data_IF_384709513853
#
_entry.id   IF_384709513853
#
_cell.length_a   1.000
_cell.length_b   1.000
_cell.length_c   1.000
_cell.angle_alpha   90.00
_cell.angle_beta   90.00
_cell.angle_gamma   90.00
#
_symmetry.space_group_name_H-M   'P 1'
#
loop_
_entity.id
_entity.type
_entity.pdbx_description
1 polymer ?
#
# COMPACT_ATOMS: atom_id res chain seq x y z
N UNK A 1 -30.58 8.10 15.90
CA UNK A 1 -30.11 9.05 14.35
C UNK A 1 -29.80 8.12 13.62
N UNK A 2 -30.39 8.79 12.08
CA UNK A 2 -30.10 8.53 10.72
C UNK A 2 -28.60 8.44 10.61
N UNK A 3 -27.61 7.63 9.82
CA UNK A 3 -26.93 7.29 9.46
C UNK A 3 -26.97 7.48 7.94
N UNK A 4 -25.49 8.36 7.52
CA UNK A 4 -25.82 8.93 5.69
C UNK A 4 -24.24 8.31 5.29
N UNK A 5 -24.11 7.63 4.11
CA UNK A 5 -23.19 7.34 3.28
C UNK A 5 -23.08 8.24 1.87
N UNK A 6 -21.90 9.14 1.98
CA UNK A 6 -21.69 9.84 0.50
C UNK A 6 -20.60 8.89 -0.26
N UNK A 7 -20.03 8.89 -1.52
CA UNK A 7 -19.25 8.66 -2.31
C UNK A 7 -18.84 9.53 -3.22
N UNK A 8 -17.87 9.86 -3.52
CA UNK A 8 -17.29 10.59 -4.60
C UNK A 8 -16.23 10.40 -5.35
N UNK A 9 -15.83 10.56 -6.67
CA UNK A 9 -15.12 10.26 -6.87
C UNK A 9 -14.07 11.78 -6.81
N UNK A 10 -12.65 11.84 -6.44
CA UNK A 10 -11.73 12.67 -6.07
C UNK A 10 -10.09 12.49 -6.96
N UNK A 11 -9.97 13.09 -7.80
CA UNK A 11 -8.64 13.44 -8.87
C UNK A 11 -7.22 14.44 -8.74
N UNK A 12 -6.79 13.69 -8.06
CA UNK A 12 -5.25 14.68 -7.21
C UNK A 12 -3.88 14.68 -8.73
N UNK A 13 -3.82 15.57 -9.19
CA UNK A 13 -2.90 15.43 -10.53
C UNK A 13 -1.37 15.47 -10.06
N UNK A 14 -0.69 14.53 -10.47
CA UNK A 14 0.49 14.32 -9.97
C UNK A 14 1.90 15.27 -10.11
N UNK A 15 2.71 15.46 -9.53
CA UNK A 15 3.94 16.93 -9.26
C UNK A 15 4.80 16.06 -11.04
N UNK A 16 4.63 14.91 -10.85
CA UNK A 16 5.50 14.44 -12.57
C UNK A 16 4.86 13.13 -12.52
N UNK A 17 4.98 12.19 -14.10
CA UNK A 17 4.77 10.82 -14.18
C UNK A 17 5.23 10.01 -13.69
N UNK A 18 4.78 8.91 -13.10
CA UNK A 18 4.62 7.74 -12.25
C UNK A 18 4.78 6.76 -13.22
N UNK A 19 6.00 6.15 -13.51
CA UNK A 19 6.22 5.42 -14.09
C UNK A 19 6.52 3.62 -13.75
N UNK A 20 6.05 2.97 -13.80
CA UNK A 20 6.25 1.17 -13.71
C UNK A 20 6.00 0.54 -15.03
N UNK A 21 6.65 -0.66 -14.73
CA UNK A 21 6.61 -1.69 -15.73
C UNK A 21 5.18 -1.54 -16.66
N UNK A 22 4.01 -1.66 -15.91
CA UNK A 22 2.58 -1.66 -16.48
C UNK A 22 2.37 -0.76 -16.95
N UNK A 23 2.75 0.60 -16.92
CA UNK A 23 2.69 2.10 -17.16
C UNK A 23 2.79 3.16 -16.70
N UNK A 24 2.29 4.38 -17.23
CA UNK A 24 2.55 5.55 -16.92
C UNK A 24 1.20 6.45 -15.84
N UNK A 25 1.37 6.87 -14.99
CA UNK A 25 0.01 7.55 -14.26
C UNK A 25 0.56 8.90 -14.51
N UNK A 26 -0.30 9.94 -14.64
CA UNK A 26 -0.48 11.29 -14.48
C UNK A 26 -0.86 12.16 -13.21
N UNK A 27 -2.48 11.20 -12.74
CA UNK A 27 -2.89 11.64 -11.65
C UNK A 27 -3.43 10.38 -11.06
N UNK A 28 -3.57 10.48 -9.74
CA UNK A 28 -4.18 9.81 -8.15
C UNK A 28 -5.86 9.75 -8.76
N UNK A 29 -6.28 8.71 -9.10
CA UNK A 29 -8.05 8.73 -9.24
C UNK A 29 -8.52 7.80 -8.46
N UNK A 30 -8.96 8.34 -7.31
CA UNK A 30 -9.66 8.14 -5.66
C UNK A 30 -10.96 7.81 -5.93
N UNK A 31 -11.60 6.80 -5.19
CA UNK A 31 -13.08 6.89 -4.32
C UNK A 31 -12.64 7.19 -3.15
N UNK A 32 -13.61 8.22 -2.36
CA UNK A 32 -13.63 8.90 -1.43
C UNK A 32 -15.34 8.59 -0.61
N UNK A 33 -14.98 8.01 0.62
CA UNK A 33 -16.20 7.26 0.98
C UNK A 33 -16.25 8.61 2.50
N UNK A 34 -17.49 9.15 2.70
CA UNK A 34 -17.96 9.54 4.02
C UNK A 34 -18.97 9.00 4.80
N UNK A 35 -19.10 8.56 5.59
CA UNK A 35 -20.22 8.41 6.78
C UNK A 35 -20.65 9.14 7.85
N UNK A 36 -21.82 9.58 7.68
CA UNK A 36 -22.23 10.38 9.35
C UNK A 36 -23.08 9.70 9.50
N UNK A 37 -22.76 10.09 11.70
CA UNK A 37 -24.03 9.79 11.82
C UNK A 37 -24.14 10.23 13.49
N UNK A 38 -25.37 11.08 13.36
CA UNK A 38 -25.35 12.29 14.35
C UNK A 38 -24.26 12.93 13.81
N UNK A 39 -23.56 13.71 14.99
CA UNK A 39 -22.32 15.01 14.94
C UNK A 39 -21.22 14.37 14.30
N UNK A 40 -20.91 12.78 14.59
CA UNK A 40 -19.91 11.90 14.17
C UNK A 40 -20.00 11.72 12.72
N UNK A 41 -18.56 12.13 11.68
CA UNK A 41 -18.36 11.95 10.76
C UNK A 41 -17.31 11.33 10.60
N UNK A 42 -16.92 10.18 9.66
CA UNK A 42 -15.90 9.03 9.09
C UNK A 42 -15.72 9.15 7.82
N UNK A 43 -14.19 8.96 7.58
CA UNK A 43 -13.80 9.02 5.95
C UNK A 43 -12.85 8.21 5.72
N UNK A 44 -12.82 7.48 4.51
CA UNK A 44 -12.50 6.82 3.99
C UNK A 44 -11.73 6.59 2.53
N UNK A 45 -11.06 6.58 2.05
CA UNK A 45 -10.42 6.34 0.64
C UNK A 45 -9.75 5.44 -0.19
N UNK A 46 -10.02 5.10 -1.25
CA UNK A 46 -9.38 3.79 -1.59
C UNK A 46 -9.44 4.31 -3.71
N UNK A 47 -7.93 3.16 -3.93
CA UNK A 47 -7.39 3.37 -5.34
C UNK A 47 -8.26 1.85 -5.85
N UNK A 48 -8.90 2.24 -6.77
CA UNK A 48 -9.63 0.93 -7.51
C UNK A 48 -8.46 0.96 -8.65
N UNK A 49 -8.32 -0.25 -8.40
CA UNK A 49 -6.95 -0.86 -9.35
C UNK A 49 -7.17 -1.28 -10.66
N UNK A 50 -6.39 -0.76 -11.76
CA UNK A 50 -7.44 -1.57 -13.37
C UNK A 50 -6.55 -3.43 -13.22
N UNK A 51 -5.55 -3.81 -12.35
CA UNK A 51 -4.78 -4.71 -12.24
C UNK A 51 -5.39 -6.04 -11.91
N UNK A 52 -6.21 -5.28 -10.65
CA UNK A 52 -7.59 -6.04 -10.09
C UNK A 52 -9.28 -5.93 -11.04
N UNK A 53 -8.85 -5.58 -11.85
CA UNK A 53 -10.65 -5.50 -12.75
C UNK A 53 -11.28 -4.20 -11.69
N UNK A 54 -10.71 -3.41 -11.18
CA UNK A 54 -11.19 -2.24 -10.75
C UNK A 54 -11.62 -0.84 -11.29
N UNK A 55 -12.20 -0.61 -11.52
CA UNK A 55 -12.74 1.19 -12.00
C UNK A 55 -13.64 1.92 -11.23
N UNK A 56 -13.57 2.97 -11.25
CA UNK A 56 -14.02 3.83 -10.89
C UNK A 56 -15.37 3.89 -10.74
N UNK A 57 -16.41 3.81 -11.73
CA UNK A 57 -18.06 3.82 -12.14
C UNK A 57 -18.11 2.45 -11.24
N UNK A 58 -17.24 1.20 -11.45
CA UNK A 58 -17.45 -0.17 -10.84
C UNK A 58 -17.41 -0.21 -9.31
N UNK A 59 -16.77 0.82 -8.49
CA UNK A 59 -16.25 1.18 -7.37
C UNK A 59 -17.16 1.56 -6.67
N UNK A 60 -17.73 2.54 -7.03
CA UNK A 60 -18.75 3.76 -6.98
C UNK A 60 -20.35 2.57 -6.93
N UNK A 61 -20.70 2.00 -7.98
CA UNK A 61 -21.48 1.21 -8.19
C UNK A 61 -21.50 0.11 -7.06
N UNK A 62 -20.44 -0.66 -6.60
CA UNK A 62 -20.38 -1.34 -5.33
C UNK A 62 -20.95 -0.66 -4.51
N UNK A 63 -20.29 0.26 -3.86
CA UNK A 63 -20.87 1.06 -2.69
C UNK A 63 -22.22 1.55 -2.72
N UNK A 64 -22.58 1.69 -3.91
CA UNK A 64 -24.07 2.40 -3.55
C UNK A 64 -24.97 0.60 -3.86
N UNK A 65 -24.46 -0.20 -4.00
CA UNK A 65 -25.66 -1.84 -3.67
C UNK A 65 -25.50 -2.00 -2.05
N UNK A 66 -24.42 -1.29 -1.35
CA UNK A 66 -24.40 -1.64 0.12
C UNK A 66 -24.89 -0.50 1.06
N UNK A 67 -25.24 0.50 0.34
CA UNK A 67 -25.72 1.92 0.96
C UNK A 67 -26.93 1.49 1.93
N UNK A 68 -27.86 0.76 1.65
CA UNK A 68 -29.03 0.65 2.74
C UNK A 68 -28.33 -0.36 3.92
N UNK A 69 -27.66 -0.89 3.61
CA UNK A 69 -26.81 -1.79 4.85
C UNK A 69 -25.96 -0.83 5.46
N UNK A 70 -25.21 0.15 4.73
CA UNK A 70 -24.74 1.20 6.04
C UNK A 70 -25.59 1.59 6.99
N UNK A 71 -25.99 2.96 6.08
CA UNK A 71 -27.55 3.79 6.33
C UNK A 71 -28.62 2.84 7.27
N UNK A 72 -28.76 1.57 7.38
CA UNK A 72 -29.70 1.11 8.13
C UNK A 72 -28.77 0.54 9.48
N UNK A 73 -27.07 1.09 9.47
CA UNK A 73 -26.63 0.64 10.94
C UNK A 73 -25.73 -0.58 10.87
N UNK A 74 -25.46 -1.06 9.50
CA UNK A 74 -24.89 -2.35 9.69
C UNK A 74 -23.11 -1.99 9.68
N UNK A 75 -21.85 -2.33 10.29
CA UNK A 75 -20.90 -2.27 11.22
C UNK A 75 -19.93 -2.86 9.81
N UNK A 76 -18.25 -3.14 10.60
CA UNK A 76 -17.52 -3.54 9.33
C UNK A 76 -17.56 -5.16 9.13
N UNK A 77 -17.96 -5.92 9.90
CA UNK A 77 -18.66 -7.52 10.35
C UNK A 77 -19.48 -7.89 9.02
N UNK A 78 -20.57 -6.83 9.06
CA UNK A 78 -21.49 -7.25 7.89
C UNK A 78 -20.81 -6.55 6.29
N UNK A 79 -20.38 -5.14 6.50
CA UNK A 79 -19.63 -5.04 5.06
C UNK A 79 -18.90 -6.51 4.61
N UNK A 80 -17.96 -6.74 5.38
CA UNK A 80 -17.09 -7.87 5.51
C UNK A 80 -17.71 -9.18 4.14
N UNK A 81 -18.80 -9.22 4.79
CA UNK A 81 -20.23 -10.35 4.38
C UNK A 81 -20.34 -9.80 3.21
N UNK A 82 -20.58 -8.26 3.19
CA UNK A 82 -21.42 -7.85 1.69
C UNK A 82 -20.74 -7.71 0.55
N UNK A 83 -19.74 -6.80 0.51
CA UNK A 83 -18.49 -7.16 -0.45
C UNK A 83 -17.12 -7.71 -0.27
N UNK A 84 -16.77 -8.18 -1.92
CA UNK A 84 -15.42 -8.61 -1.33
C UNK A 84 -14.45 -8.08 -1.20
N UNK A 85 -13.15 -8.26 -1.20
CA UNK A 85 -11.53 -7.66 -0.90
C UNK A 85 -11.72 -6.79 -2.30
N UNK A 86 -10.87 -5.56 -2.15
CA UNK A 86 -10.90 -4.42 -3.03
C UNK A 86 -11.46 -3.17 -2.62
N UNK A 87 -11.20 -1.85 -3.23
CA UNK A 87 -11.50 -0.32 -3.37
C UNK A 87 -12.80 -0.38 -2.48
N UNK A 88 -13.59 -0.75 -3.32
CA UNK A 88 -15.19 -0.38 -2.80
C UNK A 88 -15.21 -0.89 -1.48
N UNK A 89 -14.80 -2.02 -0.61
CA UNK A 89 -15.17 -2.38 0.64
C UNK A 89 -13.61 -1.33 1.40
N UNK A 90 -12.64 -1.60 1.10
CA UNK A 90 -11.54 -0.42 1.74
C UNK A 90 -12.11 1.01 2.16
N UNK A 91 -12.32 1.70 1.00
CA UNK A 91 -13.04 2.73 1.16
C UNK A 91 -14.03 2.77 2.69
N UNK A 92 -14.94 2.02 2.26
CA UNK A 92 -16.28 2.11 3.40
C UNK A 92 -15.70 1.55 4.98
N UNK A 93 -14.86 0.74 4.83
CA UNK A 93 -14.03 0.04 5.72
C UNK A 93 -13.27 1.19 7.03
N UNK A 94 -12.47 1.67 6.25
CA UNK A 94 -11.69 2.62 6.96
C UNK A 94 -12.64 4.02 7.07
N UNK A 95 -13.98 4.16 6.41
CA UNK A 95 -14.22 5.38 6.69
C UNK A 95 -15.26 4.67 8.37
N UNK A 96 -15.91 3.34 8.25
CA UNK A 96 -16.15 3.39 9.66
C UNK A 96 -15.35 2.76 10.59
N UNK A 97 -14.31 2.99 10.70
CA UNK A 97 -13.53 2.73 11.78
C UNK A 97 -12.63 3.63 12.60
N UNK A 98 -12.90 5.27 11.39
CA UNK A 98 -12.77 6.86 11.45
C UNK A 98 -14.05 7.51 12.37
N UNK A 99 -15.34 6.22 11.91
CA UNK A 99 -16.74 6.53 12.59
C UNK A 99 -17.20 6.48 13.89
N UNK A 100 -16.28 4.93 14.28
CA UNK A 100 -16.21 4.31 15.39
C UNK A 100 -15.48 5.00 16.25
N UNK A 101 -14.34 5.31 15.68
CA UNK A 101 -13.21 6.22 16.61
C UNK A 101 -13.82 7.57 17.47
N UNK A 102 -14.79 8.62 16.81
CA UNK A 102 -15.30 9.28 16.79
C UNK A 102 -16.74 9.25 17.79
N UNK A 103 -17.24 8.46 17.54
CA UNK A 103 -18.46 8.11 18.16
C UNK A 103 -18.32 7.52 19.95
N UNK A 104 -17.16 6.59 20.01
CA UNK A 104 -16.64 5.89 21.18
C UNK A 104 -15.51 6.39 21.95
N UNK A 105 -15.17 8.09 20.99
CA UNK A 105 -14.24 8.44 21.77
C UNK A 105 -12.89 8.11 22.13
N UNK A 106 -12.43 6.77 21.59
CA UNK A 106 -11.28 6.11 21.51
C UNK A 106 -10.79 6.21 19.74
N UNK A 107 -9.19 6.59 20.01
CA UNK A 107 -8.21 6.28 18.86
C UNK A 107 -8.38 4.90 17.88
N UNK A 108 -8.49 4.36 17.11
CA UNK A 108 -8.01 3.23 16.39
C UNK A 108 -6.67 2.42 17.01
N UNK A 109 -6.11 2.94 17.19
CA UNK A 109 -4.82 2.82 17.87
C UNK A 109 -4.97 1.86 18.90
N UNK A 110 -5.77 2.47 19.92
CA UNK A 110 -6.30 2.06 21.45
C UNK A 110 -7.88 0.79 21.06
N UNK A 111 -8.35 0.93 20.24
CA UNK A 111 -9.63 -0.39 19.41
C UNK A 111 -8.88 -1.02 18.97
N UNK A 112 -7.74 -1.22 18.14
CA UNK A 112 -7.02 -2.70 17.80
C UNK A 112 -5.59 -2.69 18.65
N UNK A 113 -5.78 -2.30 19.80
CA UNK A 113 -4.66 -2.65 21.11
C UNK A 113 -3.21 -2.76 20.64
N UNK A 114 -3.14 -1.93 19.30
CA UNK A 114 -1.81 -1.87 18.95
C UNK A 114 -1.09 -0.14 19.66
N UNK A 115 0.19 0.22 19.08
CA UNK A 115 0.91 1.12 19.40
C UNK A 115 0.22 2.35 18.47
N UNK A 116 0.12 3.76 19.31
CA UNK A 116 -0.05 4.96 18.35
C UNK A 116 0.88 4.77 16.92
N UNK A 117 0.47 5.44 16.06
CA UNK A 117 1.10 5.37 15.19
C UNK A 117 2.28 6.93 15.18
N UNK A 118 3.59 6.37 14.60
CA UNK A 118 4.75 7.47 14.82
C UNK A 118 5.21 7.69 13.24
N UNK A 119 6.58 8.76 13.27
CA UNK A 119 7.07 8.57 12.30
C UNK A 119 7.66 7.75 11.82
N UNK A 120 7.43 6.80 10.49
CA UNK A 120 7.71 5.15 10.29
C UNK A 120 9.45 5.73 9.39
N UNK A 121 10.36 5.46 9.03
CA UNK A 121 10.99 5.32 8.01
C UNK A 121 10.17 5.15 6.16
N UNK A 122 10.27 5.51 5.37
CA UNK A 122 9.22 4.82 3.97
C UNK A 122 9.90 4.93 2.85
N UNK A 123 10.18 4.20 2.28
CA UNK A 123 10.66 3.91 1.07
C UNK A 123 9.63 4.46 0.28
N UNK A 124 11.25 5.43 -0.35
CA UNK A 124 11.06 6.75 -1.39
C UNK A 124 11.27 5.65 -2.87
N UNK A 125 10.40 6.43 -3.82
CA UNK A 125 10.09 5.29 -4.97
C UNK A 125 10.90 6.50 -6.07
N UNK A 126 11.49 5.65 -6.62
CA UNK A 126 12.72 5.91 -7.84
C UNK A 126 11.78 5.31 -9.23
N UNK A 127 11.10 5.98 -9.88
CA UNK A 127 10.48 5.18 -10.74
C UNK A 127 11.41 4.63 -12.22
N UNK A 128 11.02 3.75 -13.49
CA UNK A 128 12.01 3.48 -14.59
C UNK A 128 11.97 4.50 -15.33
N UNK A 129 13.02 4.79 -15.40
CA UNK A 129 13.89 5.78 -16.35
C UNK A 129 15.24 4.77 -17.18
N UNK A 130 16.15 5.48 -17.88
CA UNK A 130 17.51 5.03 -17.97
C UNK A 130 18.41 5.15 -16.95
N UNK A 131 19.47 4.07 -16.57
CA UNK A 131 19.93 4.21 -15.40
C UNK A 131 20.78 5.54 -14.84
N UNK A 132 20.94 6.05 -15.62
CA UNK A 132 21.76 7.40 -15.52
C UNK A 132 20.66 8.29 -14.99
N UNK A 133 19.04 8.56 -15.14
CA UNK A 133 17.97 9.40 -14.82
C UNK A 133 18.01 8.31 -13.59
N UNK A 134 17.93 7.17 -12.87
CA UNK A 134 16.98 7.10 -12.11
C UNK A 134 18.85 7.10 -11.18
N UNK A 135 20.06 7.15 -11.06
CA UNK A 135 20.80 7.42 -10.68
C UNK A 135 21.18 8.92 -10.12
N UNK A 136 19.92 9.84 -10.86
CA UNK A 136 20.42 10.98 -10.57
C UNK A 136 18.84 11.43 -9.50
N UNK A 137 17.85 10.39 -9.60
CA UNK A 137 16.88 10.71 -8.99
C UNK A 137 17.29 10.04 -7.44
N UNK A 138 17.81 8.76 -7.55
CA UNK A 138 18.27 8.52 -6.24
C UNK A 138 19.35 9.33 -5.66
N UNK A 139 19.99 9.96 -6.29
CA UNK A 139 20.94 10.88 -5.57
C UNK A 139 20.75 12.01 -4.47
N UNK A 140 19.14 12.62 -5.17
CA UNK A 140 18.31 13.58 -5.17
C UNK A 140 17.48 13.28 -3.81
N UNK A 141 17.52 11.58 -3.88
CA UNK A 141 16.87 11.61 -2.37
C UNK A 141 18.07 10.86 -1.42
N UNK A 142 19.05 10.85 -1.63
CA UNK A 142 20.34 10.23 -0.86
C UNK A 142 20.19 9.96 0.61
N UNK A 143 19.15 11.21 0.85
CA UNK A 143 18.87 10.89 2.62
C UNK A 143 18.10 10.37 2.98
N UNK A 144 17.24 9.97 2.43
CA UNK A 144 16.14 8.36 2.81
C UNK A 144 16.99 7.24 3.06
N UNK A 145 16.09 6.45 4.12
CA UNK A 145 16.86 5.63 4.52
C UNK A 145 16.67 4.19 3.83
N UNK A 146 15.22 4.41 3.15
CA UNK A 146 15.10 3.59 2.34
C UNK A 146 14.50 4.09 0.96
N UNK A 147 15.35 3.22 -0.25
CA UNK A 147 14.45 3.46 -1.42
C UNK A 147 14.38 2.28 -2.04
N UNK A 148 12.60 2.49 -2.69
CA UNK A 148 12.05 1.32 -3.91
C UNK A 148 12.44 2.08 -5.16
N UNK A 149 12.79 0.93 -5.63
CA UNK A 149 13.23 1.03 -7.10
C UNK A 149 12.11 0.34 -8.51
N UNK A 150 11.48 0.68 -9.17
CA UNK A 150 11.05 0.30 -10.05
C UNK A 150 11.95 0.12 -11.17
N UNK A 151 11.72 -1.48 -11.74
CA UNK A 151 12.92 -2.08 -12.61
C UNK A 151 12.17 -2.46 -13.71
N UNK A 152 11.92 -2.69 -15.00
CA UNK A 152 11.77 -3.92 -15.96
C UNK A 152 12.34 -4.52 -16.23
N UNK A 153 12.29 -5.44 -17.46
CA UNK A 153 13.38 -6.56 -17.50
C UNK A 153 14.46 -6.55 -18.98
N UNK A 154 14.42 -5.20 -19.32
CA UNK A 154 15.02 -4.84 -20.27
C UNK A 154 16.56 -4.93 -19.88
N UNK A 155 17.47 -4.26 -18.72
CA UNK A 155 18.46 -4.03 -18.21
C UNK A 155 18.38 -3.75 -16.38
N UNK A 156 17.50 -4.52 -15.69
CA UNK A 156 17.51 -4.43 -14.14
C UNK A 156 19.15 -4.19 -13.64
N UNK A 157 20.01 -4.88 -14.34
CA UNK A 157 21.13 -4.99 -13.63
C UNK A 157 22.09 -3.51 -13.43
N UNK A 158 21.87 -2.88 -14.77
CA UNK A 158 22.39 -1.53 -15.15
C UNK A 158 21.83 -0.60 -13.87
N UNK A 159 20.11 -0.46 -14.08
CA UNK A 159 19.57 0.04 -13.00
C UNK A 159 19.62 -0.36 -11.93
N UNK A 160 19.72 -1.00 -10.64
CA UNK A 160 19.76 -1.41 -9.59
C UNK A 160 21.21 -0.95 -9.10
N UNK A 161 22.02 -1.03 -10.24
CA UNK A 161 24.36 -0.66 -9.86
C UNK A 161 23.98 0.77 -10.04
N UNK A 162 23.27 1.21 -10.88
CA UNK A 162 23.75 2.50 -11.05
C UNK A 162 22.66 3.18 -9.93
N UNK A 163 21.97 3.03 -9.24
CA UNK A 163 21.01 3.07 -8.32
C UNK A 163 21.63 3.32 -6.57
N UNK A 164 22.48 1.94 -6.64
CA UNK A 164 23.34 1.50 -5.22
C UNK A 164 25.11 2.57 -5.63
N UNK A 165 25.10 3.02 -6.17
CA UNK A 165 26.16 3.74 -7.09
C UNK A 165 25.83 5.23 -6.06
N UNK A 166 25.15 5.83 -6.25
CA UNK A 166 24.63 6.85 -6.70
C UNK A 166 23.82 7.21 -5.01
N UNK A 167 23.14 6.10 -4.08
CA UNK A 167 22.84 6.02 -2.24
C UNK A 167 23.23 5.05 -2.22
N UNK A 168 24.46 5.34 -1.63
CA UNK A 168 25.27 3.93 -1.33
C UNK A 168 24.95 3.33 0.42
N UNK A 169 24.04 4.03 1.12
CA UNK A 169 23.61 3.86 2.43
C UNK A 169 22.51 3.54 2.51
N UNK A 170 21.40 3.81 1.74
CA UNK A 170 19.88 3.28 1.34
C UNK A 170 19.54 1.84 1.52
N UNK A 171 18.77 1.84 2.07
CA UNK A 171 18.14 0.34 2.04
C UNK A 171 17.70 -0.33 0.57
N UNK A 172 17.43 -0.86 0.09
CA UNK A 172 16.72 -0.98 -1.35
C UNK A 172 15.66 -2.24 -1.05
N UNK A 173 14.86 -1.32 -1.97
CA UNK A 173 13.48 -2.48 -2.36
C UNK A 173 13.66 -2.51 -4.03
N UNK A 174 13.34 -3.58 -4.53
CA UNK A 174 13.48 -3.96 -6.11
C UNK A 174 12.33 -4.13 -6.61
N UNK A 175 11.42 -3.70 -6.98
CA UNK A 175 9.78 -3.92 -7.51
C UNK A 175 9.78 -3.73 -9.42
N UNK A 176 10.17 -5.33 -9.99
CA UNK A 176 9.50 -5.62 -11.17
C UNK A 176 7.99 -4.79 -11.14
N UNK A 177 7.40 -5.34 -10.76
CA UNK A 177 5.97 -5.26 -10.61
C UNK A 177 5.36 -6.38 -12.27
N UNK A 178 5.65 -7.95 -11.40
CA UNK A 178 5.39 -8.99 -12.45
C UNK A 178 6.02 -8.58 -13.75
N UNK A 179 7.31 -8.33 -14.06
CA UNK A 179 7.57 -7.82 -15.08
C UNK A 179 8.63 -9.02 -16.22
N UNK A 180 8.96 -9.17 -14.79
CA UNK A 180 10.40 -10.92 -14.60
C UNK A 180 9.74 -12.30 -14.88
N UNK A 181 10.69 -13.18 -15.62
CA UNK A 181 10.04 -14.32 -15.50
C UNK A 181 11.10 -15.07 -14.85
N UNK A 182 11.54 -16.35 -14.58
CA UNK A 182 12.05 -17.20 -13.69
C UNK A 182 13.94 -16.83 -14.34
N UNK A 183 13.73 -17.17 -15.42
CA UNK A 183 15.06 -17.08 -15.92
C UNK A 183 16.12 -15.98 -15.68
N UNK A 184 15.45 -14.66 -15.29
CA UNK A 184 15.48 -13.08 -15.33
C UNK A 184 15.69 -13.27 -13.57
N UNK A 185 15.11 -13.98 -12.70
CA UNK A 185 14.83 -13.67 -11.38
C UNK A 185 16.30 -14.64 -11.13
N UNK A 186 16.37 -15.79 -11.72
CA UNK A 186 17.94 -16.78 -10.94
C UNK A 186 18.95 -15.30 -11.75
N UNK A 187 19.05 -15.15 -12.85
CA UNK A 187 20.15 -14.47 -12.97
C UNK A 187 20.55 -13.32 -12.49
N UNK A 188 19.65 -12.30 -11.93
CA UNK A 188 19.50 -11.15 -10.96
C UNK A 188 19.89 -11.60 -9.79
N UNK A 189 20.07 -12.60 -8.90
CA UNK A 189 20.18 -12.89 -7.47
C UNK A 189 21.54 -12.61 -7.26
N UNK A 190 22.77 -12.86 -7.96
CA UNK A 190 24.18 -12.57 -7.56
C UNK A 190 23.95 -11.10 -7.79
N UNK A 191 23.55 -9.63 -8.84
CA UNK A 191 23.27 -8.53 -8.92
C UNK A 191 22.35 -8.24 -7.77
N UNK A 192 21.65 -8.59 -6.90
CA UNK A 192 20.74 -8.39 -5.94
C UNK A 192 21.31 -8.36 -4.46
N UNK A 193 22.27 -9.11 -4.28
CA UNK A 193 23.41 -9.45 -3.23
C UNK A 193 24.60 -8.16 -3.41
N UNK A 194 24.98 -7.78 -4.37
CA UNK A 194 26.25 -7.15 -4.84
C UNK A 194 25.53 -6.24 -4.12
N UNK A 195 24.12 -5.23 -4.87
CA UNK A 195 23.72 -4.55 -4.60
C UNK A 195 23.25 -4.06 -2.86
N UNK A 196 23.20 -4.78 -2.39
CA UNK A 196 22.82 -5.09 -0.97
C UNK A 196 21.19 -4.89 -1.00
N UNK A 197 20.28 -5.47 -1.34
CA UNK A 197 18.81 -5.81 -2.17
C UNK A 197 18.43 -6.01 -1.06
N UNK A 198 17.34 -5.19 -0.10
CA UNK A 198 16.89 -6.12 0.97
C UNK A 198 15.51 -7.00 0.88
N UNK A 199 15.07 -6.61 -0.14
CA UNK A 199 13.77 -7.28 -0.88
C UNK A 199 13.51 -7.16 -1.98
N UNK A 200 12.83 -8.31 -2.75
CA UNK A 200 12.64 -8.09 -4.03
C UNK A 200 10.80 -8.53 -3.88
N UNK A 201 10.03 -7.13 -4.47
CA UNK A 201 9.05 -7.40 -4.28
C UNK A 201 8.50 -7.89 -5.47
N UNK A 202 7.37 -8.70 -5.57
CA UNK A 202 6.66 -9.33 -6.97
C UNK A 202 7.09 -9.60 -8.14
N UNK A 203 8.32 -10.35 -8.45
CA UNK A 203 9.18 -10.34 -9.90
C UNK A 203 8.27 -11.21 -11.04
N UNK A 204 7.69 -11.48 -10.60
CA UNK A 204 6.99 -12.44 -11.25
C UNK A 204 5.46 -12.35 -11.55
N UNK A 205 4.59 -12.52 -13.05
CA UNK A 205 2.99 -12.70 -12.45
C UNK A 205 2.82 -13.47 -11.66
N UNK A 206 1.49 -12.79 -10.50
CA UNK A 206 0.92 -13.63 -9.93
C UNK A 206 0.37 -15.29 -10.02
N UNK A 207 -0.30 -15.09 -11.63
CA UNK A 207 -0.63 -16.69 -12.41
C UNK A 207 0.54 -17.42 -12.54
N UNK A 208 1.41 -17.04 -12.49
CA UNK A 208 3.13 -17.63 -12.81
C UNK A 208 3.75 -17.67 -11.82
N UNK A 209 3.65 -17.73 -10.07
CA UNK A 209 4.92 -17.76 -9.54
C UNK A 209 4.61 -19.15 -9.18
N UNK A 210 4.15 -20.27 -9.35
CA UNK A 210 3.99 -21.47 -8.88
C UNK A 210 5.32 -22.43 -9.15
N UNK A 211 6.51 -21.93 -9.52
CA UNK A 211 7.62 -22.46 -9.27
C UNK A 211 8.60 -22.10 -8.36
N UNK A 212 7.97 -20.49 -7.75
CA UNK A 212 8.92 -20.23 -6.51
C UNK A 212 9.01 -21.26 -4.89
N UNK A 213 7.61 -21.80 -5.45
CA UNK A 213 7.41 -23.29 -4.31
C UNK A 213 8.79 -24.53 -4.27
N UNK A 214 9.55 -23.89 -3.78
CA UNK A 214 10.79 -24.79 -3.39
C UNK A 214 12.02 -23.85 -3.81
N UNK A 215 11.86 -22.79 -4.32
CA UNK A 215 12.83 -21.94 -4.93
C UNK A 215 13.66 -21.42 -3.62
N UNK A 216 15.02 -21.46 -3.43
CA UNK A 216 15.54 -20.47 -2.15
C UNK A 216 16.14 -19.41 -2.94
N UNK A 217 15.57 -18.48 -2.72
CA UNK A 217 16.08 -16.78 -2.91
C UNK A 217 17.23 -16.23 -1.96
N UNK A 218 18.41 -15.52 -2.61
CA UNK A 218 19.54 -15.15 -1.54
C UNK A 218 19.00 -14.11 -1.24
N UNK A 219 18.10 -13.05 -2.15
CA UNK A 219 17.12 -12.12 -1.66
C UNK A 219 15.86 -12.23 -1.12
N UNK A 220 15.39 -11.71 0.32
CA UNK A 220 13.89 -12.51 0.25
C UNK A 220 12.75 -11.94 -0.70
N UNK A 221 11.67 -12.67 -1.38
CA UNK A 221 11.04 -12.55 -2.27
C UNK A 221 9.64 -11.86 -1.01
N UNK A 222 9.11 -10.75 -2.27
CA UNK A 222 7.58 -10.20 -0.94
C UNK A 222 6.51 -10.38 -1.77
N UNK A 223 5.53 -11.12 -1.83
CA UNK A 223 4.12 -10.83 -2.62
C UNK A 223 3.66 -9.76 -2.85
N UNK A 224 3.29 -9.08 -3.99
CA UNK A 224 1.76 -7.90 -3.52
C UNK A 224 1.24 -8.54 -4.35
N UNK A 225 0.72 -8.73 -5.71
CA UNK A 225 -0.02 -8.87 -6.50
C UNK A 225 -0.46 -10.64 -6.22
N UNK A 226 0.36 -11.30 -5.38
CA UNK A 226 0.08 -12.64 -5.32
C UNK A 226 -0.82 -12.54 -4.00
N UNK A 227 -0.78 -11.83 -3.22
CA UNK A 227 -1.49 -11.86 -1.78
C UNK A 227 -2.77 -10.59 -1.63
N UNK A 228 -3.89 -10.66 -1.19
CA UNK A 228 -5.05 -9.95 -1.04
C UNK A 228 -5.71 -10.21 0.38
N UNK A 229 -6.12 -11.38 0.85
CA UNK A 229 -6.23 -11.73 2.59
C UNK A 229 -5.37 -12.63 2.65
N UNK A 230 -6.14 -13.30 3.93
CA UNK A 230 -5.46 -13.59 4.86
C UNK A 230 -5.77 -15.17 4.35
N UNK A 231 -6.40 -15.77 3.28
CA UNK A 231 -6.69 -16.68 2.88
C UNK A 231 -5.79 -17.04 2.15
N UNK A 232 -5.41 -16.11 1.46
CA UNK A 232 -4.43 -16.68 0.26
C UNK A 232 -2.92 -17.21 0.68
N UNK A 233 -2.63 -16.86 2.22
CA UNK A 233 -1.34 -17.58 2.56
C UNK A 233 -0.98 -18.64 2.88
N UNK A 234 -2.49 -19.50 2.60
CA UNK A 234 -1.95 -21.06 2.31
C UNK A 234 -1.51 -21.20 1.64
N UNK A 235 -1.31 -20.48 0.41
CA UNK A 235 -0.40 -20.83 -0.93
C UNK A 235 0.85 -19.96 -0.60
N UNK A 236 0.65 -18.46 -0.89
CA UNK A 236 1.61 -17.27 -0.64
C UNK A 236 2.75 -17.87 0.66
N UNK A 237 2.77 -18.19 2.02
CA UNK A 237 3.53 -18.56 2.48
C UNK A 237 5.04 -20.39 2.15
N UNK A 238 4.47 -20.70 1.12
CA UNK A 238 5.36 -21.65 0.61
C UNK A 238 5.95 -20.94 -0.93
N UNK A 239 6.09 -19.99 -1.16
CA UNK A 239 6.80 -19.47 -2.13
C UNK A 239 7.16 -18.20 -1.97
N UNK A 240 6.98 -17.04 -0.70
CA UNK A 240 7.13 -15.80 -0.37
C UNK A 240 7.91 -16.05 0.95
N UNK A 241 8.76 -14.92 1.12
CA UNK A 241 9.47 -14.84 2.64
C UNK A 241 8.81 -13.60 3.09
N UNK A 242 8.35 -12.87 2.07
CA UNK A 242 6.89 -11.71 2.77
C UNK A 242 5.68 -11.22 2.30
N UNK A 243 4.97 -10.78 3.00
CA UNK A 243 4.19 -10.49 2.05
C UNK A 243 3.65 -8.72 2.02
N UNK A 244 3.33 -8.11 1.40
CA UNK A 244 2.83 -7.01 1.19
C UNK A 244 1.38 -6.19 1.57
N UNK A 245 0.92 -5.81 2.58
CA UNK A 245 -0.08 -4.97 2.93
C UNK A 245 -0.51 -4.25 2.39
N UNK A 246 -1.79 -3.99 1.61
CA UNK A 246 -1.99 -2.81 0.84
C UNK A 246 -3.89 -2.83 1.17
N UNK A 247 -4.22 -1.76 1.84
CA UNK A 247 -5.64 -1.62 2.21
C UNK A 247 -6.37 -2.00 0.87
N UNK A 248 -5.90 -1.18 -0.39
CA UNK A 248 -6.72 -1.73 -1.48
C UNK A 248 -6.80 -2.99 -1.97
N UNK A 249 -6.20 -3.58 -1.56
CA UNK A 249 -6.19 -5.36 -1.80
C UNK A 249 -6.81 -5.88 -0.30
N UNK A 250 -6.38 -5.51 0.51
CA UNK A 250 -7.53 -6.33 1.76
C UNK A 250 -8.86 -5.95 1.91
N UNK A 251 -9.32 -4.78 1.09
CA UNK A 251 -10.64 -4.03 1.16
C UNK A 251 -10.69 -3.82 2.66
N UNK A 252 -9.86 -2.86 3.10
CA UNK A 252 -9.71 -2.00 4.34
C UNK A 252 -8.68 -2.30 5.67
N UNK A 253 -8.78 -1.66 6.20
CA UNK A 253 -7.98 -1.82 7.89
C UNK A 253 -8.32 -3.47 8.87
N UNK A 254 -10.04 -3.67 8.73
CA UNK A 254 -10.32 -4.74 9.35
C UNK A 254 -9.71 -6.08 8.99
N UNK A 255 -9.62 -6.49 7.20
CA UNK A 255 -8.92 -7.56 6.99
C UNK A 255 -6.99 -7.13 6.57
N UNK A 256 -6.83 -6.26 6.68
CA UNK A 256 -5.22 -5.71 6.41
C UNK A 256 -5.05 -6.62 7.61
N UNK A 257 -5.52 -6.20 9.22
CA UNK A 257 -4.98 -6.41 10.40
C UNK A 257 -4.95 -7.92 11.07
N UNK A 258 -6.12 -8.94 10.04
CA UNK A 258 -6.09 -10.13 9.53
C UNK A 258 -5.00 -10.68 9.02
N UNK A 259 -4.44 -9.72 7.66
CA UNK A 259 -3.51 -10.83 7.39
C UNK A 259 -2.23 -10.75 7.94
N UNK A 260 -2.23 -9.47 8.01
CA UNK A 260 -0.91 -9.34 8.92
C UNK A 260 -0.35 -10.01 10.11
N UNK A 261 -0.96 -10.19 10.99
CA UNK A 261 -1.24 -11.19 11.97
C UNK A 261 -0.87 -12.54 11.73
N UNK A 262 -1.61 -13.01 10.33
CA UNK A 262 -1.93 -14.34 10.17
C UNK A 262 -0.54 -14.77 9.21
N UNK A 263 0.17 -13.66 8.77
CA UNK A 263 1.34 -13.59 8.32
C UNK A 263 2.68 -14.13 9.00
N UNK A 264 2.24 -13.39 10.07
CA UNK A 264 3.04 -12.94 11.49
C UNK A 264 3.24 -14.41 11.54
N UNK A 265 1.90 -15.02 12.46
CA UNK A 265 2.03 -16.61 13.20
C UNK A 265 2.79 -17.58 12.25
N UNK A 266 2.78 -17.29 10.74
CA UNK A 266 3.61 -18.33 9.50
C UNK A 266 4.62 -18.08 9.56
N UNK A 267 5.43 -16.68 10.39
CA UNK A 267 7.12 -16.78 10.20
C UNK A 267 7.40 -15.77 9.10
N UNK A 268 6.13 -15.27 8.62
CA UNK A 268 6.83 -13.85 7.63
C UNK A 268 6.98 -12.41 7.26
N UNK A 269 7.85 -12.21 6.74
CA UNK A 269 8.12 -10.68 6.57
C UNK A 269 6.92 -10.16 6.05
N UNK A 270 6.83 -8.90 6.87
CA UNK A 270 5.64 -7.74 6.51
C UNK A 270 6.41 -6.34 6.03
N UNK A 271 5.66 -6.46 4.89
CA UNK A 271 5.83 -4.68 4.01
C UNK A 271 4.27 -4.09 4.28
N UNK A 272 4.50 -3.35 4.48
CA UNK A 272 2.76 -2.38 4.10
C UNK A 272 2.94 -1.24 3.15
N UNK A 273 2.11 -1.35 2.27
CA UNK A 273 2.30 -0.77 0.83
C UNK A 273 1.54 0.21 0.41
N UNK A 274 0.89 0.98 -0.35
CA UNK A 274 -0.03 1.82 -0.44
C UNK A 274 -0.01 1.47 -2.34
N UNK A 275 -0.98 2.33 -2.59
CA UNK A 275 -1.27 3.27 -4.06
C UNK A 275 -0.69 4.43 -4.07
N UNK A 276 -0.53 5.04 -5.21
CA UNK A 276 -0.50 6.55 -5.60
C UNK A 276 -2.13 7.20 -4.94
N UNK A 277 -2.26 7.67 -3.66
CA UNK A 277 -3.09 8.19 -3.42
C UNK A 277 -3.34 9.52 -2.33
N UNK A 278 -3.87 9.80 -1.61
CA UNK A 278 -3.90 11.28 -0.48
C UNK A 278 -3.80 10.43 0.87
N UNK A 279 -3.51 10.93 1.56
CA UNK A 279 -3.21 10.94 2.80
C UNK A 279 -4.31 10.41 3.64
N UNK A 280 -5.75 10.24 3.23
CA UNK A 280 -6.50 9.48 3.88
C UNK A 280 -6.81 8.40 3.63
N UNK A 281 -5.75 7.90 2.48
CA UNK A 281 -5.31 6.26 2.33
C UNK A 281 -3.82 5.93 3.50
N UNK A 282 -3.56 6.73 3.82
CA UNK A 282 -2.63 6.80 4.70
C UNK A 282 -2.39 6.55 5.63
N UNK A 283 -3.27 7.08 6.42
CA UNK A 283 -3.88 7.65 7.64
C UNK A 283 -4.32 5.97 8.09
N UNK A 284 -4.78 5.36 7.96
CA UNK A 284 -5.30 3.48 8.41
C UNK A 284 -4.10 2.86 7.97
N UNK A 285 -3.53 2.84 6.86
CA UNK A 285 -2.04 2.01 6.75
C UNK A 285 -1.26 2.49 7.27
N UNK A 286 -0.80 3.02 7.99
CA UNK A 286 0.26 3.68 9.28
C UNK A 286 -0.15 2.26 10.37
N UNK A 287 -1.30 2.87 11.00
CA UNK A 287 -1.35 1.21 11.70
C UNK A 287 -0.88 -0.09 11.56
N UNK A 288 -0.64 -0.81 10.19
CA UNK A 288 -0.59 -2.07 9.70
C UNK A 288 1.72 -1.69 9.77
N UNK A 289 1.60 0.04 9.35
CA UNK A 289 3.10 0.03 9.29
C UNK A 289 3.98 0.10 10.70
N UNK A 290 3.52 -0.18 12.12
CA UNK A 290 3.50 0.06 13.15
C UNK A 290 3.75 -1.49 13.39
N UNK A 291 3.72 -2.92 12.79
CA UNK A 291 4.07 -3.51 12.64
C UNK A 291 4.70 -4.61 11.53
N UNK A 292 5.28 -3.74 10.59
CA UNK A 292 5.79 -4.08 9.44
C UNK A 292 7.39 -4.06 9.58
N UNK A 293 8.09 -4.59 8.97
CA UNK A 293 9.41 -4.47 8.45
C UNK A 293 10.39 -3.77 7.47
N UNK A 294 9.02 -3.52 6.72
CA UNK A 294 8.96 -2.83 5.44
C UNK A 294 7.84 -1.92 5.11
N UNK A 295 8.13 -0.74 4.72
CA UNK A 295 7.16 0.84 4.97
C UNK A 295 7.73 1.17 3.29
N UNK A 296 6.41 1.25 2.96
CA UNK A 296 6.08 2.22 1.27
C UNK A 296 5.13 2.87 1.12
N UNK A 297 5.08 4.14 1.69
CA UNK A 297 3.15 4.81 2.37
C UNK A 297 3.56 6.01 1.32
N UNK A 298 4.58 6.23 0.20
CA UNK A 298 5.28 7.68 -0.36
C UNK A 298 4.24 7.49 -1.13
N UNK A 299 2.77 7.29 -1.59
CA UNK A 299 1.84 7.83 -2.15
C UNK A 299 1.60 9.32 -2.14
N UNK A 300 1.17 9.83 -0.89
CA UNK A 300 1.23 11.35 -1.09
C UNK A 300 2.32 12.40 -1.52
N UNK A 301 3.80 12.07 -1.44
CA UNK A 301 4.73 12.61 -1.69
C UNK A 301 4.52 12.79 -3.13
N UNK A 302 3.85 12.12 -4.22
CA UNK A 302 3.46 12.22 -5.99
C UNK A 302 2.78 13.19 -6.01
N UNK A 303 1.63 13.49 -5.60
CA UNK A 303 0.87 14.31 -5.55
C UNK A 303 1.20 16.07 -5.59
N UNK A 304 0.35 16.95 -6.53
CA UNK A 304 0.81 18.25 -6.60
C UNK A 304 0.22 18.59 -5.42
N UNK A 305 -0.92 18.55 -4.36
CA UNK A 305 -1.52 19.40 -3.79
C UNK A 305 -2.09 17.63 -3.09
N UNK A 306 -2.22 17.87 -1.46
CA UNK A 306 -2.84 16.66 -0.55
C UNK A 306 -3.34 17.39 0.30
N UNK A 307 -4.48 16.23 0.94
CA UNK A 307 -5.35 16.65 1.38
C UNK A 307 -4.74 17.59 2.84
N UNK A 308 -5.41 18.81 3.23
CA UNK A 308 -4.94 19.52 4.35
C UNK A 308 -5.05 19.10 5.64
N UNK A 309 -3.74 18.84 6.27
CA UNK A 309 -3.65 17.90 8.09
C UNK A 309 -3.34 16.41 7.64
N UNK A 310 -2.60 16.10 6.47
CA UNK A 310 -2.01 14.82 6.20
C UNK A 310 -1.32 14.42 6.47
N UNK A 311 -1.01 13.00 6.47
CA UNK A 311 0.61 12.98 6.50
C UNK A 311 1.83 14.22 6.24
N UNK A 312 2.65 13.80 6.63
CA UNK A 312 4.16 14.81 6.26
C UNK A 312 5.47 13.79 5.71
N UNK A 313 5.96 14.03 4.68
CA UNK A 313 7.13 13.60 4.43
C UNK A 313 8.02 14.20 4.12
N UNK A 314 8.83 13.61 5.33
CA UNK A 314 10.44 14.75 5.35
C UNK A 314 11.68 13.49 5.81
N UNK A 315 12.78 13.63 4.98
CA UNK A 315 13.67 13.30 5.14
C UNK A 315 13.78 11.41 5.02
N UNK A 316 12.98 11.23 4.58
CA UNK A 316 12.43 9.70 3.58
C UNK A 316 11.99 9.46 4.81
N UNK A 317 11.08 10.00 6.00
CA UNK A 317 9.92 9.52 6.85
C UNK A 317 8.59 9.89 6.55
N UNK A 318 7.73 9.15 6.96
CA UNK A 318 6.61 9.90 6.97
C UNK A 318 5.81 9.62 8.26
N UNK A 319 4.83 10.74 8.58
CA UNK A 319 4.92 11.49 9.98
C UNK A 319 3.40 11.36 10.05
N UNK A 320 3.33 10.93 10.94
CA UNK A 320 0.97 10.69 10.98
C UNK A 320 0.76 11.99 10.87
N UNK A 321 -0.78 11.86 10.14
CA UNK A 321 -1.70 13.53 10.31
C UNK A 321 -1.99 14.14 11.07
N UNK A 322 -2.24 15.28 11.26
CA UNK A 322 -2.56 16.27 12.39
C UNK A 322 -3.53 15.49 12.97
N UNK A 323 -3.81 15.39 14.55
CA UNK A 323 -4.94 15.27 15.03
C UNK A 323 -6.27 15.26 14.65
N UNK A 324 -7.03 14.57 14.62
CA UNK A 324 -8.71 14.97 13.95
C UNK A 324 -8.70 14.51 12.69
N UNK A 325 -7.37 14.23 12.03
CA UNK A 325 -7.58 13.73 10.70
C UNK A 325 -8.50 12.91 10.16
N UNK A 326 -7.88 11.41 10.96
CA UNK A 326 -8.43 10.47 10.81
C UNK A 326 -7.98 9.16 11.77
N UNK A 327 -8.99 8.66 12.56
CA UNK A 327 -9.12 7.53 13.11
C UNK A 327 -8.62 8.33 14.41
N UNK A 328 -8.90 9.30 15.03
CA UNK A 328 -8.07 10.00 16.52
C UNK A 328 -9.68 11.22 16.65
N UNK A 329 -9.61 10.82 18.11
CA UNK A 329 -10.86 11.43 18.57
C UNK A 329 -10.42 13.59 18.35
N UNK A 330 -9.27 14.10 18.83
CA UNK A 330 -9.24 15.43 19.00
C UNK A 330 -7.95 15.33 18.14
#
# INVERSE_FOLDING_TARGET
MSRTLRAEHDCFPLIRPFRIARGTKTAADVVTVTVREGDATGRGEAVPYPRYGETIAGTLAAIERVRSLIEGGGGRTELLAALPAGAARNAIDCALWDLEARRSQRDVAAMIGGPEPHAVPSAMTVVIDTPQAMARDAAALAGAPVLKIKVDANDPAAQIRAIRAAAPKADLIVDPNESWDRAVVEAMQPVLVECRVGLLEQPVPADADGWLEGFTPEVPICADESVHVAADLEVVARRYQAVNVKLDKTGGLTEALELAQAARARGLGLMTGCMVSSSLSIAPALHIAMMSDFVDLDGPVWLREDRPGGVVAENGFIHPPAAGFWGTTT
#
